data_IF_718432010408
#
_entry.id   IF_718432010408
#
_cell.length_a   1.000
_cell.length_b   1.000
_cell.length_c   1.000
_cell.angle_alpha   90.00
_cell.angle_beta   90.00
_cell.angle_gamma   90.00
#
_symmetry.space_group_name_H-M   'P 1'
#
loop_
_entity.id
_entity.type
_entity.pdbx_description
1 polymer ?
#
# COMPACT_ATOMS: atom_id res chain seq x y z
N UNK A 1 -24.67 -4.42 -7.78
CA UNK A 1 -23.93 -4.14 -7.02
C UNK A 1 -22.86 -3.03 -7.81
N UNK A 2 -22.18 -1.92 -6.85
CA UNK A 2 -21.00 -1.25 -7.22
C UNK A 2 -20.78 -0.52 -6.09
N UNK A 3 -19.42 -1.07 -5.91
CA UNK A 3 -18.51 -0.74 -4.27
C UNK A 3 -17.11 0.22 -4.96
N UNK A 4 -17.68 1.68 -4.34
CA UNK A 4 -16.25 2.65 -4.69
C UNK A 4 -14.72 1.60 -4.14
N UNK A 5 -13.57 1.95 -5.18
CA UNK A 5 -12.69 1.66 -5.20
C UNK A 5 -11.27 2.82 -5.50
N UNK A 6 -10.33 2.43 -4.36
CA UNK A 6 -8.72 3.21 -5.10
C UNK A 6 -7.62 2.32 -5.21
N UNK A 7 -6.98 2.68 -6.11
CA UNK A 7 -5.92 1.97 -6.33
C UNK A 7 -5.01 2.90 -5.70
N UNK A 8 -3.55 2.58 -5.50
CA UNK A 8 -2.24 2.87 -4.37
C UNK A 8 -0.76 1.88 -4.99
N UNK A 9 -0.09 2.38 -5.93
CA UNK A 9 1.23 2.01 -5.58
C UNK A 9 1.97 1.88 -4.99
N UNK A 10 2.08 0.97 -4.45
CA UNK A 10 3.40 0.83 -3.64
C UNK A 10 4.83 1.07 -3.91
N UNK A 11 5.96 2.26 -3.33
CA UNK A 11 6.58 2.55 -4.14
C UNK A 11 8.17 2.13 -2.85
N UNK A 12 9.25 2.16 -3.64
CA UNK A 12 10.46 1.95 -2.81
C UNK A 12 10.57 3.40 -2.43
N UNK A 13 11.02 4.07 -0.52
CA UNK A 13 10.95 5.28 -0.18
C UNK A 13 12.16 5.64 -0.91
N UNK A 14 12.62 7.04 -0.54
CA UNK A 14 13.50 8.14 -0.75
C UNK A 14 14.67 7.12 -0.20
N UNK A 15 16.09 7.37 -0.15
CA UNK A 15 17.19 6.98 0.67
C UNK A 15 17.40 5.61 0.83
N UNK A 16 16.10 4.90 0.50
CA UNK A 16 16.49 3.54 0.62
C UNK A 16 16.73 2.36 -0.38
N UNK A 17 17.97 1.22 -0.70
CA UNK A 17 18.17 0.71 -1.38
C UNK A 17 19.29 -0.54 -0.58
N UNK A 18 18.43 -2.48 -0.94
CA UNK A 18 18.39 -2.85 -0.60
C UNK A 18 17.42 -3.84 -0.16
N UNK A 19 17.79 -5.49 0.67
CA UNK A 19 16.51 -6.09 0.54
C UNK A 19 15.51 -5.58 1.03
N UNK A 20 13.99 -6.00 0.54
CA UNK A 20 12.87 -5.19 1.09
C UNK A 20 12.28 -5.62 2.10
N UNK A 21 12.15 -4.71 3.06
CA UNK A 21 11.20 -4.37 4.54
C UNK A 21 9.91 -3.68 3.99
N UNK A 22 8.52 -4.00 4.27
CA UNK A 22 7.54 -3.42 4.22
C UNK A 22 6.83 -3.01 5.46
N UNK A 23 7.12 -1.59 6.15
CA UNK A 23 6.41 -1.29 7.39
C UNK A 23 5.21 -1.08 7.60
N UNK A 24 4.39 -1.29 8.36
CA UNK A 24 2.98 -1.13 8.22
C UNK A 24 1.90 -2.57 7.38
N UNK A 25 2.97 -3.60 6.97
CA UNK A 25 1.94 -4.31 6.01
C UNK A 25 1.42 -4.84 7.18
N UNK A 26 1.22 -5.64 8.39
CA UNK A 26 0.53 -6.50 9.48
C UNK A 26 -0.92 -5.60 9.62
N UNK A 27 -0.68 -4.59 10.00
CA UNK A 27 -1.56 -3.32 10.21
C UNK A 27 -2.56 -3.15 9.22
N UNK A 28 -2.20 -2.85 8.21
CA UNK A 28 -2.72 -2.88 6.96
C UNK A 28 -3.48 -4.02 6.23
N UNK A 29 -3.14 -5.08 6.53
CA UNK A 29 -3.97 -6.35 6.58
C UNK A 29 -4.83 -6.31 7.47
N UNK A 30 -4.80 -5.94 8.79
CA UNK A 30 -6.14 -6.68 9.37
C UNK A 30 -7.67 -4.95 9.01
N UNK A 31 -6.91 -4.05 8.38
CA UNK A 31 -7.80 -3.49 7.67
C UNK A 31 -9.05 -3.72 6.84
N UNK A 32 -10.14 -3.32 7.41
CA UNK A 32 -11.64 -3.97 6.52
C UNK A 32 -11.39 -3.66 4.92
N UNK A 33 -11.57 -4.58 4.18
CA UNK A 33 -11.42 -3.99 2.35
C UNK A 33 -10.37 -2.96 1.90
N UNK A 34 -9.12 -3.47 2.71
CA UNK A 34 -7.26 -3.56 2.21
C UNK A 34 -6.91 -4.91 1.57
N UNK A 35 -6.80 -4.97 0.44
CA UNK A 35 -5.94 -5.71 -0.80
C UNK A 35 -5.00 -5.08 -1.04
N UNK A 36 -3.80 -5.92 -0.22
CA UNK A 36 -2.20 -5.70 -0.43
C UNK A 36 -1.88 -6.77 -1.84
N UNK A 37 -1.25 -6.13 -2.65
CA UNK A 37 -0.33 -7.03 -3.84
C UNK A 37 1.08 -6.72 -4.05
N UNK A 38 1.86 -7.55 -2.98
CA UNK A 38 3.59 -7.13 -3.50
C UNK A 38 3.79 -8.40 -4.72
N UNK A 39 4.74 -7.53 -5.54
CA UNK A 39 5.39 -8.13 -6.51
C UNK A 39 6.34 -8.88 -6.07
N UNK A 40 6.63 -9.59 -5.20
CA UNK A 40 7.87 -10.41 -4.74
C UNK A 40 9.33 -9.89 -4.95
N UNK A 41 9.60 -8.85 -5.36
CA UNK A 41 10.68 -8.22 -5.28
C UNK A 41 11.90 -8.15 -4.15
N UNK A 42 12.64 -8.79 -3.95
CA UNK A 42 13.50 -8.88 -3.17
C UNK A 42 14.63 -7.94 -2.60
N UNK A 43 14.56 -7.02 -3.76
CA UNK A 43 15.49 -5.84 -3.24
C UNK A 43 14.55 -4.90 -3.75
N UNK A 44 14.32 -3.19 -2.74
CA UNK A 44 13.89 -2.07 -3.29
C UNK A 44 14.82 -1.45 -3.25
N UNK A 45 14.75 0.20 -4.13
CA UNK A 45 15.06 1.26 -4.65
C UNK A 45 13.93 2.37 -4.81
N UNK A 46 14.81 3.32 -4.56
CA UNK A 46 13.69 4.57 -4.53
C UNK A 46 12.88 4.80 -6.03
N UNK A 47 11.81 4.93 -5.68
CA UNK A 47 10.30 4.87 -6.30
C UNK A 47 10.34 3.86 -7.49
N UNK A 48 10.56 2.21 -6.93
CA UNK A 48 10.58 1.13 -7.54
C UNK A 48 9.28 0.70 -7.43
N UNK A 49 8.39 0.19 -8.06
CA UNK A 49 6.95 -0.32 -8.49
C UNK A 49 7.65 -1.72 -7.25
N UNK A 50 6.57 -1.99 -6.16
CA UNK A 50 7.10 -2.88 -5.27
C UNK A 50 5.38 -4.00 -5.41
N UNK A 51 4.54 -3.03 -5.07
CA UNK A 51 3.32 -3.94 -5.78
C UNK A 51 2.14 -2.59 -5.30
N UNK A 52 0.98 -3.16 -4.75
CA UNK A 52 0.30 -2.25 -5.14
C UNK A 52 -0.93 -2.30 -4.04
N UNK A 53 -1.90 -1.29 -3.55
CA UNK A 53 -2.61 -1.73 -2.50
C UNK A 53 -4.47 -1.34 -3.35
N UNK A 54 -5.41 -2.22 -2.98
CA UNK A 54 -6.79 -1.65 -3.47
C UNK A 54 -7.51 -1.77 -2.11
N UNK A 55 -7.96 -0.50 -2.30
CA UNK A 55 -9.08 -0.04 -0.83
C UNK A 55 -10.42 0.03 -1.45
N UNK A 56 -11.52 -0.92 -0.64
CA UNK A 56 -12.71 -0.48 -0.87
C UNK A 56 -13.66 0.13 0.32
N UNK A 57 -14.47 0.49 0.00
CA UNK A 57 -15.48 1.32 0.97
C UNK A 57 -16.78 1.86 0.43
N UNK A 58 -18.10 1.34 0.86
CA UNK A 58 -19.39 1.89 0.96
C UNK A 58 -19.35 3.73 0.16
N UNK A 59 -19.10 4.27 1.19
CA UNK A 59 -18.55 5.52 1.18
C UNK A 59 -17.34 6.43 0.39
N UNK A 60 -17.65 7.37 -0.66
CA UNK A 60 -16.27 7.47 -1.53
C UNK A 60 -15.41 8.30 -0.03
N UNK A 61 -16.07 9.45 1.02
CA UNK A 61 -15.25 10.18 1.67
C UNK A 61 -14.75 8.97 2.23
N UNK A 62 -15.24 8.19 3.01
CA UNK A 62 -14.55 7.10 3.67
C UNK A 62 -13.19 6.51 2.99
N UNK A 63 -13.82 6.15 1.64
CA UNK A 63 -12.66 5.44 1.00
C UNK A 63 -11.63 6.62 0.78
N UNK A 64 -11.49 7.60 0.44
CA UNK A 64 -10.53 8.63 0.51
C UNK A 64 -9.90 8.75 2.08
N UNK A 65 -9.91 8.95 3.09
CA UNK A 65 -9.64 8.46 4.24
C UNK A 65 -9.06 7.36 4.69
N UNK A 66 -9.75 6.00 4.05
CA UNK A 66 -9.03 5.27 4.63
C UNK A 66 -7.65 4.98 3.44
N UNK A 67 -7.71 5.42 1.79
CA UNK A 67 -6.82 5.23 0.94
C UNK A 67 -5.67 6.34 1.60
N UNK A 68 -5.84 7.58 1.85
CA UNK A 68 -4.52 8.53 2.04
C UNK A 68 -4.00 7.83 3.66
N UNK A 69 -4.67 7.15 4.86
CA UNK A 69 -4.18 6.40 5.88
C UNK A 69 -3.17 5.26 5.42
N UNK A 70 -3.72 4.38 4.75
CA UNK A 70 -2.97 2.94 4.33
C UNK A 70 -1.63 3.43 2.93
N UNK A 71 -1.66 4.89 2.18
CA UNK A 71 -0.37 5.05 2.04
C UNK A 71 0.52 5.65 2.17
N UNK A 72 0.19 6.38 3.89
CA UNK A 72 0.90 6.46 4.98
C UNK A 72 1.30 5.70 5.74
N UNK A 73 0.87 4.58 5.82
CA UNK A 73 1.12 3.60 6.87
C UNK A 73 2.13 2.52 5.93
N UNK A 74 1.95 2.10 5.18
CA UNK A 74 2.71 1.41 4.31
C UNK A 74 3.96 1.95 3.51
N UNK A 75 5.25 1.53 3.89
CA UNK A 75 6.52 1.95 3.56
C UNK A 75 7.00 0.90 3.01
N UNK A 76 7.83 1.32 2.03
CA UNK A 76 8.78 -0.12 1.65
C UNK A 76 10.03 0.42 1.30
N UNK A 77 11.27 0.16 2.75
CA UNK A 77 12.48 0.36 2.73
C UNK A 77 13.20 -1.11 2.97
N UNK A 78 14.64 -0.53 3.05
CA UNK A 78 15.89 -1.58 2.95
C UNK A 78 16.07 -1.62 4.17
#
# INVERSE_FOLDING_TARGET
LRCPAAMINLLGEEGYQGEAYVEGLEEAISEKGVYIHLYGKKLTKPFRKMGHVTVLDEEVDHLKKKAHYIKNLIKIKA
#
